data_IF_171546542549
#
_entry.id   IF_171546542549
#
_cell.length_a   1.000
_cell.length_b   1.000
_cell.length_c   1.000
_cell.angle_alpha   90.00
_cell.angle_beta   90.00
_cell.angle_gamma   90.00
#
_symmetry.space_group_name_H-M   'P 1'
#
loop_
_entity.id
_entity.type
_entity.pdbx_description
1 polymer ?
#
# COMPACT_ATOMS: atom_id res chain seq x y z
N UNK A 1 21.48 35.44 51.48
CA UNK A 1 22.25 34.42 50.82
C UNK A 1 21.15 32.72 51.00
N UNK A 2 20.41 32.45 50.17
CA UNK A 2 19.96 30.72 50.26
C UNK A 2 20.25 30.37 49.08
N UNK A 3 20.68 29.07 48.86
CA UNK A 3 20.92 28.13 47.87
C UNK A 3 20.21 27.91 47.04
N UNK A 4 20.13 28.14 45.54
CA UNK A 4 19.70 27.62 44.38
C UNK A 4 20.55 26.31 44.03
N UNK A 5 19.45 24.89 44.29
CA UNK A 5 19.74 23.51 43.97
C UNK A 5 18.35 23.25 44.19
N UNK A 6 17.49 23.45 43.23
CA UNK A 6 16.51 22.10 42.96
C UNK A 6 16.27 22.43 41.62
N UNK A 7 16.73 20.82 41.35
CA UNK A 7 16.50 20.59 39.55
C UNK A 7 15.16 20.61 39.07
N UNK A 8 15.32 21.45 38.02
CA UNK A 8 14.08 21.30 36.77
C UNK A 8 14.32 19.85 36.34
N UNK A 9 13.21 19.11 36.92
CA UNK A 9 13.36 17.74 36.28
C UNK A 9 12.52 17.96 34.94
N UNK A 10 13.13 17.28 33.82
CA UNK A 10 13.00 17.62 32.50
C UNK A 10 11.58 16.57 32.30
N UNK A 11 10.26 17.46 31.95
CA UNK A 11 9.04 16.72 31.45
C UNK A 11 9.35 15.74 30.26
N UNK A 12 9.78 15.96 29.25
CA UNK A 12 10.22 14.76 28.53
C UNK A 12 10.24 13.37 28.29
N UNK A 13 10.97 13.45 29.80
CA UNK A 13 11.40 11.77 30.44
C UNK A 13 10.72 11.11 31.10
N UNK A 14 9.70 11.63 31.64
CA UNK A 14 8.61 10.62 32.15
C UNK A 14 7.40 10.35 31.49
N UNK A 15 6.99 11.05 30.13
CA UNK A 15 6.69 10.46 28.80
C UNK A 15 6.97 9.24 28.12
N UNK A 16 8.11 9.15 28.51
CA UNK A 16 8.85 8.33 27.66
C UNK A 16 8.62 6.73 28.62
N UNK A 17 8.40 7.08 29.95
CA UNK A 17 8.80 6.15 30.97
C UNK A 17 7.40 5.01 31.16
N UNK A 18 6.07 5.73 30.21
CA UNK A 18 5.12 5.12 30.02
C UNK A 18 4.63 3.95 28.65
N UNK A 19 5.76 4.48 27.65
CA UNK A 19 5.66 3.10 26.65
C UNK A 19 6.59 1.84 27.19
N UNK A 20 7.38 2.11 28.33
CA UNK A 20 8.20 1.16 28.96
C UNK A 20 7.20 -0.03 29.65
N UNK A 21 6.44 0.88 30.54
CA UNK A 21 5.37 0.28 30.77
C UNK A 21 3.97 -1.11 30.19
N UNK A 22 3.77 -0.34 29.21
CA UNK A 22 3.05 -1.09 28.16
C UNK A 22 3.74 -2.37 27.23
N UNK A 23 4.91 -2.28 27.27
CA UNK A 23 5.90 -3.44 26.77
C UNK A 23 6.19 -4.80 27.78
N UNK A 24 5.50 -4.66 29.36
CA UNK A 24 6.15 -5.12 30.47
C UNK A 24 4.40 -6.32 30.15
N UNK A 25 3.77 -6.38 29.23
CA UNK A 25 2.90 -7.42 29.41
C UNK A 25 2.84 -8.01 28.47
N UNK A 26 3.42 -7.62 26.92
CA UNK A 26 3.40 -8.22 25.81
C UNK A 26 4.54 -8.95 25.73
N UNK A 27 6.30 -8.47 26.20
CA UNK A 27 7.62 -9.04 25.78
C UNK A 27 7.35 -9.14 27.49
N UNK A 28 7.44 -10.66 28.19
CA UNK A 28 8.12 -11.02 28.82
C UNK A 28 9.55 -10.59 29.70
N UNK A 29 9.57 -9.62 30.58
CA UNK A 29 10.54 -9.66 31.74
C UNK A 29 10.01 -8.40 32.60
N UNK A 30 10.46 -9.58 34.07
CA UNK A 30 10.40 -9.01 35.34
C UNK A 30 9.02 -8.41 35.68
N UNK A 31 7.69 -9.10 36.28
CA UNK A 31 6.81 -8.02 36.54
C UNK A 31 7.09 -8.11 37.96
N UNK A 32 7.65 -8.38 38.86
CA UNK A 32 8.06 -8.39 40.19
C UNK A 32 8.94 -6.90 40.82
N UNK A 33 9.23 -6.79 39.08
CA UNK A 33 10.12 -5.42 39.54
C UNK A 33 9.30 -4.20 39.22
N UNK A 34 8.62 -4.02 37.95
CA UNK A 34 7.55 -3.00 37.79
C UNK A 34 6.45 -2.99 38.72
N UNK A 35 6.12 -4.17 39.78
CA UNK A 35 5.33 -4.14 40.85
C UNK A 35 5.83 -2.84 41.85
N UNK A 36 6.91 -3.51 42.04
CA UNK A 36 7.86 -2.34 43.33
C UNK A 36 7.91 -0.97 42.75
N UNK A 37 7.97 -0.37 41.04
CA UNK A 37 8.32 0.50 40.84
C UNK A 37 7.06 1.59 40.61
N UNK A 38 5.65 0.65 40.22
CA UNK A 38 4.34 1.30 40.31
C UNK A 38 3.91 1.87 41.32
N UNK A 39 4.03 1.62 42.70
CA UNK A 39 3.91 1.85 44.31
C UNK A 39 4.63 3.02 44.44
N UNK A 40 5.18 3.91 43.78
CA UNK A 40 5.75 5.34 43.54
C UNK A 40 4.99 6.30 43.33
N UNK A 41 4.71 6.25 42.47
CA UNK A 41 3.90 7.35 41.85
C UNK A 41 2.20 6.72 41.45
N UNK A 42 1.45 7.14 42.56
CA UNK A 42 0.19 6.98 42.82
C UNK A 42 -0.94 7.05 41.51
N UNK A 43 -0.42 8.17 40.58
CA UNK A 43 -1.24 9.03 40.03
C UNK A 43 -1.60 7.88 38.24
N UNK A 44 -0.56 6.78 38.17
CA UNK A 44 -0.49 6.56 36.75
C UNK A 44 -0.88 4.63 36.67
N UNK A 45 -1.23 4.12 37.93
CA UNK A 45 -1.35 2.87 38.09
C UNK A 45 -2.79 2.67 37.45
N UNK A 46 -3.87 3.04 37.48
CA UNK A 46 -5.22 3.18 36.67
C UNK A 46 -5.02 3.07 35.11
N UNK A 47 -4.23 4.11 34.13
CA UNK A 47 -3.39 3.73 32.81
C UNK A 47 -2.82 3.33 32.02
N UNK A 48 -2.19 2.22 33.57
CA UNK A 48 -1.28 1.08 33.24
C UNK A 48 -1.97 -0.14 33.25
N UNK A 49 -3.18 -0.36 33.84
CA UNK A 49 -4.02 -1.29 34.41
C UNK A 49 -5.46 -1.56 33.12
N UNK A 50 -5.71 -0.50 32.50
CA UNK A 50 -6.29 -0.59 31.35
C UNK A 50 -6.06 -0.77 30.34
N UNK A 51 -4.35 -0.28 29.92
CA UNK A 51 -3.64 -0.77 28.38
C UNK A 51 -3.24 -1.83 28.67
N UNK A 52 -2.93 -2.61 29.69
CA UNK A 52 -2.37 -4.20 30.36
C UNK A 52 -3.56 -5.14 29.74
N UNK A 53 -5.06 -4.56 30.35
CA UNK A 53 -6.30 -5.31 29.71
C UNK A 53 -6.53 -5.57 28.43
N UNK A 54 -6.42 -4.20 28.07
CA UNK A 54 -6.41 -4.49 26.46
C UNK A 54 -5.80 -5.18 25.27
N UNK A 55 -4.35 -5.16 25.54
CA UNK A 55 -3.29 -6.13 25.31
C UNK A 55 -3.19 -7.59 25.16
N UNK A 56 -3.99 -7.85 26.70
CA UNK A 56 -4.24 -9.28 27.14
C UNK A 56 -5.33 -9.76 26.91
N UNK A 57 -6.08 -9.10 25.69
CA UNK A 57 -7.82 -9.29 25.48
C UNK A 57 -7.36 -9.80 23.86
N UNK A 58 -6.11 -9.19 23.48
CA UNK A 58 -6.10 -8.92 21.59
C UNK A 58 -6.71 -8.15 20.99
N UNK A 59 -7.29 -7.01 21.66
CA UNK A 59 -7.75 -5.75 21.12
C UNK A 59 -7.13 -4.70 20.85
N UNK A 60 -6.24 -4.99 19.53
CA UNK A 60 -5.62 -4.28 18.68
C UNK A 60 -5.92 -2.80 18.51
N UNK A 61 -7.28 -2.96 17.98
CA UNK A 61 -8.45 -1.39 17.62
C UNK A 61 -8.49 -0.48 18.59
N UNK A 62 -8.57 -1.42 19.92
CA UNK A 62 -8.79 -0.61 21.51
C UNK A 62 -7.22 -0.11 22.00
N UNK A 63 -6.33 -1.10 21.79
CA UNK A 63 -4.93 -0.54 22.14
C UNK A 63 -4.30 0.69 21.31
N UNK A 64 -4.65 1.01 20.09
CA UNK A 64 -4.19 2.04 18.80
C UNK A 64 -4.89 3.38 19.16
N UNK A 65 -6.36 3.13 19.50
CA UNK A 65 -6.92 4.34 20.09
C UNK A 65 -6.29 5.06 21.60
N UNK A 66 -5.82 4.24 22.41
CA UNK A 66 -5.46 4.67 23.61
C UNK A 66 -4.23 4.95 23.57
N UNK A 67 -2.95 4.16 22.76
CA UNK A 67 -1.80 4.66 22.56
C UNK A 67 -1.64 6.39 21.92
N UNK A 68 -2.34 6.54 20.80
CA UNK A 68 -2.96 7.98 20.69
C UNK A 68 -3.22 9.07 21.01
N UNK A 69 -4.24 8.14 22.05
CA UNK A 69 -4.46 9.33 23.36
C UNK A 69 -3.67 9.88 24.16
N UNK A 70 -2.73 8.81 24.71
CA UNK A 70 -1.50 9.29 25.49
C UNK A 70 -0.63 9.25 24.58
N UNK A 71 -0.88 10.18 23.52
CA UNK A 71 0.76 10.59 22.72
C UNK A 71 1.47 9.87 22.62
N UNK A 72 1.54 8.26 22.34
CA UNK A 72 2.78 8.14 22.37
C UNK A 72 3.46 7.49 21.28
N UNK A 73 4.49 7.92 20.97
CA UNK A 73 5.03 7.60 19.37
C UNK A 73 5.55 5.88 19.26
N UNK A 74 4.99 5.21 18.67
CA UNK A 74 5.20 3.98 18.79
C UNK A 74 6.43 3.53 17.84
N UNK A 75 6.96 4.36 16.37
CA UNK A 75 8.02 4.77 16.19
C UNK A 75 9.50 4.84 16.90
N UNK A 76 9.40 5.68 18.22
CA UNK A 76 10.22 6.06 18.66
C UNK A 76 11.54 4.99 19.05
N UNK A 77 12.65 5.71 18.48
CA UNK A 77 13.66 5.42 18.81
C UNK A 77 13.86 5.13 20.18
N UNK A 78 13.78 4.84 21.24
CA UNK A 78 14.39 4.36 22.73
C UNK A 78 15.69 4.62 22.92
N UNK A 79 16.21 5.29 24.47
CA UNK A 79 17.91 5.28 24.90
C UNK A 79 18.45 3.79 24.13
N UNK A 80 17.93 3.10 24.24
CA UNK A 80 19.29 1.78 23.76
C UNK A 80 18.88 1.47 22.05
N UNK A 81 18.52 2.57 21.42
CA UNK A 81 18.42 2.87 20.17
C UNK A 81 17.79 2.01 19.25
N UNK A 82 16.58 1.49 19.67
CA UNK A 82 15.72 0.55 18.80
C UNK A 82 14.06 1.09 19.20
N UNK A 83 13.66 0.46 18.20
CA UNK A 83 12.19 0.62 18.46
C UNK A 83 11.32 -0.36 18.91
N UNK A 84 10.38 -0.13 19.81
CA UNK A 84 9.32 -1.24 20.28
C UNK A 84 9.21 -2.45 19.26
N UNK A 85 9.12 -2.41 18.06
CA UNK A 85 8.96 -3.53 17.11
C UNK A 85 10.45 -3.95 17.46
N UNK A 86 11.17 -3.53 16.49
CA UNK A 86 12.73 -4.04 17.03
C UNK A 86 12.98 -4.81 18.18
N UNK A 87 12.33 -4.31 19.48
CA UNK A 87 12.97 -5.10 21.08
C UNK A 87 12.19 -6.67 20.99
N UNK A 88 11.08 -6.21 20.42
CA UNK A 88 10.36 -7.82 19.99
C UNK A 88 10.62 -8.38 19.15
N UNK A 89 10.83 -8.20 18.22
CA UNK A 89 11.50 -9.30 17.20
C UNK A 89 13.11 -9.68 17.26
N UNK A 90 13.85 -8.81 18.04
CA UNK A 90 15.39 -9.23 18.75
C UNK A 90 15.16 -10.52 20.14
N UNK A 91 13.38 -10.21 20.98
CA UNK A 91 13.55 -11.56 21.50
C UNK A 91 12.87 -12.36 21.47
N UNK A 92 12.47 -12.46 19.50
CA UNK A 92 11.69 -13.87 18.89
C UNK A 92 10.43 -13.80 19.45
N UNK A 93 10.00 -12.29 20.25
CA UNK A 93 8.25 -12.14 20.35
C UNK A 93 7.71 -12.08 19.07
N UNK A 94 7.05 -13.62 18.90
CA UNK A 94 6.13 -13.39 17.33
C UNK A 94 4.71 -12.83 17.91
N UNK A 95 4.34 -12.74 18.66
CA UNK A 95 2.78 -12.51 19.09
C UNK A 95 3.08 -10.94 19.28
N UNK A 96 4.21 -10.50 20.14
CA UNK A 96 4.09 -8.96 20.43
C UNK A 96 4.83 -8.50 18.84
N UNK A 97 4.91 -9.02 18.05
CA UNK A 97 5.61 -8.58 16.97
C UNK A 97 4.19 -8.14 15.80
N UNK A 98 3.49 -9.69 15.48
CA UNK A 98 2.09 -9.43 15.05
C UNK A 98 1.12 -7.91 15.79
N UNK A 99 1.03 -7.82 16.91
CA UNK A 99 0.43 -7.12 17.71
C UNK A 99 0.73 -5.70 17.26
N UNK A 100 2.50 -5.29 17.56
CA UNK A 100 2.90 -4.07 17.19
C UNK A 100 2.36 -3.76 15.86
N UNK A 101 2.66 -4.72 14.89
CA UNK A 101 2.40 -4.28 13.39
C UNK A 101 1.23 -4.07 13.20
N UNK A 102 0.00 -4.81 13.58
CA UNK A 102 -0.99 -4.42 13.80
C UNK A 102 -1.80 -3.32 14.22
N UNK A 103 -0.94 -2.27 15.12
CA UNK A 103 -0.86 -1.19 15.46
C UNK A 103 -0.19 0.14 14.44
N UNK A 104 -0.16 -0.58 13.27
CA UNK A 104 0.40 0.58 11.95
C UNK A 104 1.63 0.91 11.98
N UNK A 105 2.73 0.38 13.26
CA UNK A 105 3.86 1.36 13.09
C UNK A 105 4.64 1.04 11.35
N UNK A 106 5.62 1.76 11.80
CA UNK A 106 6.32 1.69 10.37
C UNK A 106 7.26 0.71 10.65
N UNK A 107 7.22 -0.68 9.65
CA UNK A 107 7.86 -1.14 10.03
C UNK A 107 9.47 -1.18 9.52
N UNK A 108 9.91 0.20 8.77
CA UNK A 108 11.10 0.19 7.63
C UNK A 108 12.19 1.13 8.51
N UNK A 109 11.42 1.82 10.11
CA UNK A 109 12.50 2.49 11.21
C UNK A 109 13.76 1.91 11.01
N UNK A 110 14.97 3.02 10.97
CA UNK A 110 16.05 2.64 11.25
C UNK A 110 16.77 2.88 12.56
N UNK A 111 17.22 1.93 13.32
CA UNK A 111 17.88 2.76 14.32
C UNK A 111 19.04 3.37 13.98
N UNK A 112 20.12 3.83 15.24
CA UNK A 112 20.92 4.98 14.52
C UNK A 112 21.71 4.31 14.29
N UNK A 113 21.92 2.73 14.21
CA UNK A 113 23.07 1.96 13.20
C UNK A 113 22.53 1.62 12.10
N UNK A 114 21.59 2.40 11.61
CA UNK A 114 20.87 1.69 10.39
C UNK A 114 20.36 0.69 10.35
N UNK A 115 20.15 -0.27 11.45
CA UNK A 115 19.36 -1.30 11.49
C UNK A 115 17.36 -1.34 11.51
N UNK A 116 17.52 -1.48 10.76
CA UNK A 116 15.99 -2.20 10.88
C UNK A 116 15.40 -3.69 11.42
N UNK A 117 13.99 -3.24 11.77
CA UNK A 117 13.49 -4.88 12.38
C UNK A 117 14.23 -5.83 11.90
N UNK A 118 13.98 -5.83 10.35
CA UNK A 118 13.72 -7.20 9.62
C UNK A 118 15.85 -7.56 9.72
N UNK A 119 16.72 -6.41 9.65
CA UNK A 119 18.25 -6.83 9.59
C UNK A 119 18.04 -7.20 11.17
N UNK A 120 17.16 -6.66 12.49
CA UNK A 120 17.16 -7.32 13.89
C UNK A 120 17.19 -8.44 13.94
N UNK A 121 15.78 -8.64 13.23
CA UNK A 121 15.92 -10.85 13.25
C UNK A 121 16.17 -11.64 12.50
N UNK A 122 17.11 -11.22 11.47
CA UNK A 122 18.23 -12.02 10.77
C UNK A 122 19.59 -12.71 11.91
N UNK A 123 20.13 -10.28 12.35
CA UNK A 123 21.11 -10.79 13.16
C UNK A 123 20.98 -11.72 14.56
N UNK A 124 19.57 -11.85 14.68
CA UNK A 124 19.05 -12.25 16.04
C UNK A 124 18.45 -13.68 15.80
N UNK A 125 19.09 -14.33 14.75
CA UNK A 125 18.51 -15.34 14.41
C UNK A 125 16.80 -15.82 14.40
N UNK A 126 15.80 -15.11 14.24
CA UNK A 126 14.63 -15.02 14.79
C UNK A 126 13.40 -14.93 13.32
N UNK A 127 13.40 -16.32 12.89
CA UNK A 127 12.93 -16.59 11.36
C UNK A 127 11.22 -16.74 11.28
N UNK A 128 11.15 -16.49 12.49
CA UNK A 128 9.38 -16.43 12.73
C UNK A 128 9.14 -14.91 12.56
N UNK A 129 10.01 -14.05 13.27
CA UNK A 129 9.77 -13.02 13.38
C UNK A 129 9.64 -12.24 12.13
N UNK A 130 10.85 -13.02 11.15
CA UNK A 130 11.51 -12.42 9.95
C UNK A 130 10.28 -12.89 9.01
N UNK A 131 9.27 -13.99 8.89
CA UNK A 131 8.20 -14.38 8.35
C UNK A 131 6.99 -13.15 8.35
N UNK A 132 6.85 -12.78 9.68
CA UNK A 132 6.13 -12.13 10.00
C UNK A 132 6.07 -10.16 9.94
N UNK A 133 7.27 -9.99 9.77
CA UNK A 133 7.61 -8.57 9.25
C UNK A 133 7.46 -8.43 7.60
N UNK A 134 7.76 -9.83 6.92
CA UNK A 134 7.94 -10.32 5.18
C UNK A 134 6.45 -9.54 5.10
N UNK A 135 5.20 -10.43 5.93
CA UNK A 135 4.38 -10.34 6.00
C UNK A 135 3.40 -9.10 5.93
N UNK A 136 4.13 -8.07 6.36
CA UNK A 136 3.69 -6.98 6.51
C UNK A 136 4.55 -5.76 5.63
N UNK A 137 5.08 -6.40 4.54
CA UNK A 137 5.77 -5.28 3.56
C UNK A 137 7.04 -5.07 3.76
N UNK A 138 8.05 -5.27 4.79
CA UNK A 138 9.32 -4.82 5.33
C UNK A 138 9.68 -4.48 3.90
N UNK A 139 10.80 -3.45 4.11
CA UNK A 139 11.69 -2.75 2.72
C UNK A 139 13.16 -3.67 3.30
N UNK A 140 13.21 -5.02 2.50
CA UNK A 140 14.48 -5.49 2.69
C UNK A 140 15.73 -4.67 1.79
N UNK A 141 15.59 -3.60 1.57
CA UNK A 141 16.59 -3.38 0.51
C UNK A 141 17.03 -2.18 1.65
N UNK A 142 16.58 -2.00 2.54
CA UNK A 142 17.22 -0.74 3.40
C UNK A 142 18.39 -1.45 3.80
N UNK A 143 19.36 -0.41 4.28
CA UNK A 143 20.98 -0.96 4.42
C UNK A 143 21.82 -0.32 5.78
N UNK A 144 22.27 -0.93 6.52
CA UNK A 144 22.57 -0.73 7.96
C UNK A 144 23.83 0.71 7.63
N UNK A 145 24.56 0.87 8.21
CA UNK A 145 25.70 2.04 8.30
C UNK A 145 27.01 1.40 8.14
N UNK A 146 26.83 -0.27 7.82
CA UNK A 146 27.91 -0.76 7.11
C UNK A 146 27.75 -0.91 5.46
N UNK A 147 26.30 -0.86 4.71
CA UNK A 147 26.07 -0.85 3.81
C UNK A 147 25.12 -2.38 3.61
N UNK A 148 24.55 -3.03 4.82
CA UNK A 148 24.67 -4.33 4.42
C UNK A 148 23.02 -4.45 4.23
N UNK A 149 22.58 -5.19 3.84
CA UNK A 149 20.82 -5.41 3.63
C UNK A 149 20.34 -6.73 4.37
N UNK A 150 19.22 -6.83 4.73
CA UNK A 150 19.18 -8.34 5.08
C UNK A 150 19.45 -9.53 4.96
N UNK A 151 19.76 -9.75 3.88
CA UNK A 151 19.78 -10.59 2.96
C UNK A 151 21.29 -10.94 3.11
N UNK A 152 22.02 -9.86 2.96
CA UNK A 152 23.57 -10.12 3.03
C UNK A 152 24.04 -10.15 4.63
N UNK A 153 23.03 -9.42 5.23
CA UNK A 153 23.73 -10.46 6.97
C UNK A 153 22.54 -12.12 6.87
N UNK A 154 22.05 -11.78 6.20
CA UNK A 154 21.89 -13.95 6.11
C UNK A 154 23.05 -14.22 5.20
N UNK A 155 23.28 -13.80 4.37
CA UNK A 155 24.37 -14.66 3.50
C UNK A 155 25.78 -14.35 4.54
N UNK A 156 26.52 -13.54 5.38
CA UNK A 156 27.55 -13.70 6.20
C UNK A 156 27.41 -14.26 7.35
N UNK A 157 26.16 -14.56 8.28
CA UNK A 157 26.38 -15.12 8.78
C UNK A 157 25.51 -16.28 8.52
N UNK A 158 25.75 -17.31 7.33
CA UNK A 158 25.63 -18.66 7.07
C UNK A 158 24.16 -19.35 7.53
N UNK A 159 23.36 -18.02 7.15
CA UNK A 159 21.77 -18.11 7.87
C UNK A 159 21.43 -19.07 6.60
N UNK A 160 21.46 -19.96 6.24
CA UNK A 160 20.29 -20.80 4.93
C UNK A 160 18.80 -20.32 4.46
N UNK A 161 18.42 -20.64 6.32
CA UNK A 161 17.03 -20.33 6.01
C UNK A 161 16.42 -18.98 5.69
N UNK A 162 17.12 -18.05 6.77
CA UNK A 162 16.76 -17.05 6.73
C UNK A 162 17.18 -16.32 5.15
N UNK A 163 18.11 -16.26 4.33
CA UNK A 163 18.49 -16.07 3.11
C UNK A 163 17.51 -16.50 2.19
N UNK A 164 17.16 -17.69 2.37
CA UNK A 164 16.60 -18.58 1.19
C UNK A 164 14.76 -17.93 1.59
N UNK A 165 14.20 -17.40 2.70
CA UNK A 165 13.75 -16.64 2.77
C UNK A 165 13.36 -15.22 2.40
N UNK A 166 14.59 -14.71 2.23
CA UNK A 166 14.87 -13.16 1.69
C UNK A 166 14.97 -13.33 0.33
N UNK A 167 15.19 -14.43 -0.16
CA UNK A 167 15.62 -14.51 -1.38
C UNK A 167 14.54 -15.00 -2.51
N UNK A 168 13.41 -15.88 -1.67
CA UNK A 168 12.18 -16.33 -2.06
C UNK A 168 11.34 -14.49 -2.15
N UNK A 169 11.54 -14.14 -0.97
CA UNK A 169 10.71 -12.80 -0.93
C UNK A 169 11.25 -11.40 -1.92
N UNK A 170 12.59 -11.32 -1.26
CA UNK A 170 13.36 -10.28 -1.42
C UNK A 170 14.44 -10.96 -2.82
N UNK A 171 13.88 -11.95 -3.52
CA UNK A 171 14.41 -12.39 -4.73
C UNK A 171 13.27 -12.74 -5.55
N UNK A 172 13.38 -12.32 -6.93
CA UNK A 172 14.98 -12.36 -7.35
C UNK A 172 15.67 -10.37 -7.51
N UNK A 173 16.51 -9.96 -7.18
CA UNK A 173 17.31 -9.44 -7.72
C UNK A 173 17.50 -7.67 -7.44
N UNK A 174 17.28 -7.22 -6.27
CA UNK A 174 17.46 -6.09 -5.55
C UNK A 174 16.38 -5.12 -6.26
N UNK A 175 15.43 -5.51 -6.18
CA UNK A 175 14.41 -4.63 -6.82
C UNK A 175 13.93 -3.63 -5.73
N UNK A 176 13.87 -2.49 -5.42
CA UNK A 176 13.33 -1.97 -4.08
C UNK A 176 12.29 -2.06 -4.52
N UNK A 177 11.24 -2.12 -3.43
CA UNK A 177 9.82 -1.92 -2.92
C UNK A 177 9.79 -0.19 -3.22
N UNK A 178 9.75 -0.20 -4.54
CA UNK A 178 9.59 1.62 -5.13
C UNK A 178 8.54 2.15 -4.73
N UNK A 179 8.40 2.88 -3.62
CA UNK A 179 7.57 3.81 -3.55
C UNK A 179 7.12 4.65 -4.64
N UNK A 180 5.78 4.47 -4.91
CA UNK A 180 5.22 4.53 -6.51
C UNK A 180 5.82 6.18 -6.55
N UNK A 181 6.44 6.93 -7.71
CA UNK A 181 6.85 7.90 -7.17
C UNK A 181 5.65 9.40 -8.23
N UNK A 182 5.26 9.70 -6.94
CA UNK A 182 3.94 10.63 -8.04
C UNK A 182 4.89 11.67 -8.10
N UNK A 183 4.51 12.07 -9.73
CA UNK A 183 4.78 12.98 -10.81
C UNK A 183 5.17 14.04 -9.63
N UNK A 184 6.09 14.93 -10.00
CA UNK A 184 6.95 15.94 -9.38
C UNK A 184 5.71 17.03 -9.10
N UNK A 185 4.91 17.27 -10.55
CA UNK A 185 3.74 18.43 -10.35
C UNK A 185 2.60 17.78 -11.31
N UNK A 186 1.67 17.39 -11.11
CA UNK A 186 0.67 17.91 -12.47
C UNK A 186 -0.08 19.41 -12.48
N UNK A 187 0.14 20.09 -13.63
CA UNK A 187 -0.39 21.03 -14.00
C UNK A 187 -2.08 21.30 -13.64
N UNK A 188 -2.82 21.49 -12.58
CA UNK A 188 -3.95 21.91 -12.26
C UNK A 188 -4.07 23.38 -12.81
N UNK A 189 -4.95 23.23 -14.08
CA UNK A 189 -5.12 24.90 -14.59
C UNK A 189 -6.42 25.51 -13.36
N UNK A 190 -6.74 24.97 -12.52
CA UNK A 190 -7.85 25.69 -12.15
C UNK A 190 -7.60 25.19 -10.25
N UNK A 191 -8.46 26.41 -9.71
CA UNK A 191 -7.99 26.38 -7.97
C UNK A 191 -9.41 25.73 -7.36
N UNK A 192 -8.81 24.47 -6.73
CA UNK A 192 -9.63 24.06 -5.92
C UNK A 192 -10.69 24.67 -5.06
N UNK A 193 -11.80 24.94 -4.81
CA UNK A 193 -12.89 26.05 -3.76
C UNK A 193 -13.95 25.26 -4.17
N UNK A 194 -14.00 24.01 -3.62
CA UNK A 194 -15.17 23.38 -3.44
C UNK A 194 -15.44 22.99 -1.62
N UNK A 195 -17.19 23.58 -1.04
CA UNK A 195 -17.35 22.62 0.24
C UNK A 195 -17.15 20.81 0.41
N UNK A 196 -16.79 20.51 -0.54
CA UNK A 196 -16.48 19.33 -0.30
C UNK A 196 -14.90 19.73 0.95
N UNK A 197 -14.63 18.88 1.58
CA UNK A 197 -13.80 19.05 2.27
C UNK A 197 -12.44 17.91 1.74
N UNK A 198 -12.16 17.87 0.83
CA UNK A 198 -10.70 17.29 0.22
C UNK A 198 -10.01 18.05 0.93
N UNK A 199 -9.54 18.55 2.23
CA UNK A 199 -8.67 18.99 2.96
C UNK A 199 -7.16 18.09 2.44
N UNK A 200 -6.51 18.84 1.88
CA UNK A 200 -5.55 18.43 1.01
C UNK A 200 -4.59 17.01 1.24
N UNK A 201 -4.68 16.17 0.89
CA UNK A 201 -4.27 14.96 1.54
C UNK A 201 -2.40 15.11 0.97
N UNK A 202 -1.95 15.08 2.45
CA UNK A 202 -0.24 14.72 2.51
C UNK A 202 0.33 13.57 1.38
N UNK A 203 1.08 13.68 1.09
CA UNK A 203 1.98 12.32 0.46
C UNK A 203 2.09 11.08 1.40
N UNK A 204 2.49 11.37 2.29
CA UNK A 204 2.08 9.83 3.69
C UNK A 204 0.76 9.64 3.95
N UNK A 205 -0.25 10.34 4.32
CA UNK A 205 -1.64 9.80 3.82
C UNK A 205 -1.92 9.24 2.72
N UNK A 206 -1.47 9.78 1.69
CA UNK A 206 -2.04 8.78 0.09
C UNK A 206 -0.86 7.49 0.35
N UNK A 207 -0.05 7.91 0.93
CA UNK A 207 1.12 6.65 0.98
C UNK A 207 0.13 5.58 1.97
N UNK A 208 -0.28 6.04 2.95
CA UNK A 208 -1.46 5.25 4.16
C UNK A 208 -1.97 4.35 4.03
N UNK A 209 -3.41 5.16 2.68
CA UNK A 209 -4.05 4.97 2.68
C UNK A 209 -3.83 3.50 1.08
N UNK A 210 -2.96 3.35 0.28
CA UNK A 210 -2.23 2.75 -0.72
C UNK A 210 -1.83 1.55 0.19
N UNK A 211 -0.82 1.86 1.35
CA UNK A 211 -0.37 1.05 2.37
C UNK A 211 -1.70 -0.34 3.20
N UNK A 212 -2.51 0.89 2.94
CA UNK A 212 -4.07 -0.08 4.25
C UNK A 212 -4.65 -0.72 3.07
N UNK A 213 -4.71 -0.49 1.79
CA UNK A 213 -5.61 -1.17 0.87
C UNK A 213 -4.82 -1.94 -0.06
N UNK A 214 -4.41 -2.07 0.48
CA UNK A 214 -3.17 -3.36 -0.24
C UNK A 214 -3.75 -4.96 0.09
N UNK A 215 -4.40 -4.97 1.07
CA UNK A 215 -4.63 -6.23 1.48
C UNK A 215 -6.45 -6.37 0.97
N UNK A 216 -6.34 -7.29 0.02
CA UNK A 216 -8.00 -7.78 -0.34
C UNK A 216 -9.10 -8.18 0.69
N UNK A 217 -8.76 -8.31 1.75
CA UNK A 217 -9.57 -8.56 3.17
C UNK A 217 -10.11 -7.89 3.59
N UNK A 218 -9.73 -6.20 3.30
CA UNK A 218 -10.18 -5.41 3.46
C UNK A 218 -11.14 -4.40 2.44
N UNK A 219 -11.65 -5.18 1.95
CA UNK A 219 -12.44 -4.62 0.63
C UNK A 219 -13.56 -3.95 1.29
N UNK A 220 -13.71 -3.50 2.40
CA UNK A 220 -14.72 -2.62 3.10
C UNK A 220 -13.67 -1.20 3.00
N UNK A 221 -12.64 -0.74 3.84
CA UNK A 221 -11.67 0.40 3.52
C UNK A 221 -11.48 0.47 2.57
N UNK A 222 -11.22 -0.71 1.47
CA UNK A 222 -10.82 -0.24 -0.30
C UNK A 222 -11.79 0.99 -0.46
N UNK A 223 -13.57 0.31 -0.70
CA UNK A 223 -14.77 0.64 -1.26
C UNK A 223 -15.38 2.03 -0.61
N UNK A 224 -14.57 2.26 1.11
CA UNK A 224 -15.11 3.54 1.50
C UNK A 224 -14.01 4.40 0.97
N UNK A 225 -12.95 4.01 0.37
CA UNK A 225 -11.99 5.29 -0.33
C UNK A 225 -12.62 5.98 -1.94
N UNK A 226 -12.70 4.34 -2.61
CA UNK A 226 -13.37 4.36 -4.10
C UNK A 226 -14.66 4.47 -4.56
N UNK A 227 -15.67 5.02 -3.20
CA UNK A 227 -16.70 5.49 -3.34
C UNK A 227 -17.27 7.03 -3.54
N UNK A 228 -15.96 7.40 -2.91
CA UNK A 228 -15.93 8.96 -3.03
C UNK A 228 -15.15 9.59 -3.99
N UNK A 229 -14.43 9.01 -5.08
CA UNK A 229 -13.69 9.13 -5.94
C UNK A 229 -13.79 8.15 -7.18
N UNK A 230 -12.83 9.21 -8.09
CA UNK A 230 -13.21 8.67 -9.73
C UNK A 230 -12.79 7.49 -9.49
N UNK A 231 -12.42 6.49 -10.18
CA UNK A 231 -11.69 5.14 -10.21
C UNK A 231 -11.29 5.22 -11.95
N UNK A 232 -9.73 5.00 -12.10
CA UNK A 232 -9.43 4.64 -13.34
C UNK A 232 -10.30 4.00 -13.82
N UNK A 233 -10.89 3.21 -13.79
CA UNK A 233 -11.86 2.09 -14.63
C UNK A 233 -12.86 3.21 -15.30
N UNK A 234 -13.59 4.19 -15.10
CA UNK A 234 -14.63 5.08 -15.86
C UNK A 234 -13.52 6.43 -16.49
N UNK A 235 -12.58 6.11 -16.51
CA UNK A 235 -11.57 7.95 -17.26
C UNK A 235 -12.25 7.06 -18.21
N UNK A 236 -12.28 6.51 -18.80
CA UNK A 236 -12.85 6.32 -20.37
C UNK A 236 -14.34 7.13 -20.84
N UNK A 237 -15.04 6.83 -20.01
CA UNK A 237 -16.64 7.34 -20.08
C UNK A 237 -17.03 8.59 -19.27
N UNK A 238 -16.01 8.69 -18.28
CA UNK A 238 -15.96 10.27 -17.88
C UNK A 238 -15.18 11.26 -19.18
N UNK A 239 -14.05 10.91 -19.62
CA UNK A 239 -13.35 11.50 -20.82
C UNK A 239 -14.19 11.97 -22.35
N UNK A 240 -15.11 11.08 -22.61
CA UNK A 240 -16.20 11.26 -23.26
C UNK A 240 -17.86 11.45 -23.23
N UNK A 241 -17.95 11.99 -21.83
CA UNK A 241 -19.19 12.40 -21.30
C UNK A 241 -19.39 13.54 -21.88
N UNK A 242 -20.58 13.68 -22.91
CA UNK A 242 -21.26 15.21 -23.56
C UNK A 242 -22.61 15.05 -22.81
N UNK A 243 -22.98 16.41 -22.41
CA UNK A 243 -24.01 16.59 -21.42
C UNK A 243 -25.58 16.40 -22.31
N UNK A 244 -25.60 15.52 -23.61
CA UNK A 244 -26.65 15.26 -24.04
C UNK A 244 -26.55 13.61 -23.90
N UNK A 245 -27.83 12.89 -23.17
CA UNK A 245 -28.33 11.92 -23.39
C UNK A 245 -27.88 10.43 -24.38
N UNK A 246 -27.48 9.37 -23.39
CA UNK A 246 -27.61 8.20 -23.81
C UNK A 246 -26.46 7.05 -22.86
N UNK A 247 -25.42 7.24 -22.24
CA UNK A 247 -24.05 6.99 -21.84
C UNK A 247 -24.16 7.19 -19.95
N UNK A 248 -24.76 6.27 -19.64
CA UNK A 248 -24.93 5.87 -18.40
C UNK A 248 -24.94 7.23 -17.10
N UNK A 249 -26.04 6.69 -16.15
CA UNK A 249 -26.23 7.79 -15.49
C UNK A 249 -25.41 8.07 -14.26
N UNK A 250 -24.97 9.09 -14.04
CA UNK A 250 -23.90 9.58 -12.75
C UNK A 250 -23.65 8.47 -11.72
N UNK A 251 -25.00 8.46 -11.35
CA UNK A 251 -25.34 7.28 -10.23
C UNK A 251 -24.42 6.00 -10.80
N UNK A 252 -24.39 5.14 -11.84
CA UNK A 252 -23.57 4.25 -12.29
C UNK A 252 -22.02 4.27 -12.46
N UNK A 253 -21.72 5.36 -12.77
CA UNK A 253 -20.62 6.17 -12.61
C UNK A 253 -19.65 5.92 -11.41
N UNK A 254 -20.19 6.73 -10.49
CA UNK A 254 -20.13 6.53 -8.90
C UNK A 254 -20.38 5.33 -8.09
N UNK A 255 -21.38 5.16 -8.11
CA UNK A 255 -21.55 3.28 -7.87
C UNK A 255 -20.40 2.16 -8.37
N UNK A 256 -19.77 1.51 -7.04
CA UNK A 256 -19.45 0.12 -7.27
C UNK A 256 -20.77 -0.60 -7.11
N UNK A 257 -20.47 -1.38 -8.67
CA UNK A 257 -21.82 -2.39 -9.00
C UNK A 257 -21.13 -3.81 -8.73
N UNK A 258 -20.48 -3.85 -8.30
CA UNK A 258 -19.86 -5.30 -8.29
C UNK A 258 -20.31 -6.16 -6.92
N UNK A 259 -21.82 -6.66 -7.67
CA UNK A 259 -22.39 -7.82 -7.02
C UNK A 259 -21.63 -9.00 -7.03
N UNK A 260 -20.81 -9.28 -6.14
CA UNK A 260 -20.37 -11.12 -6.26
C UNK A 260 -20.79 -11.88 -6.97
N UNK A 261 -22.07 -11.68 -6.96
CA UNK A 261 -22.98 -13.19 -7.54
C UNK A 261 -23.19 -13.10 -8.72
N UNK A 262 -22.88 -11.84 -9.96
CA UNK A 262 -22.87 -12.12 -11.60
C UNK A 262 -21.77 -12.87 -11.92
N UNK A 263 -22.37 -13.35 -12.93
CA UNK A 263 -21.04 -14.26 -13.58
C UNK A 263 -19.90 -13.75 -14.14
N UNK A 264 -19.86 -12.64 -14.76
CA UNK A 264 -18.59 -12.08 -15.07
C UNK A 264 -17.67 -11.30 -13.86
N UNK A 265 -18.27 -11.32 -12.79
CA UNK A 265 -17.60 -10.57 -11.43
C UNK A 265 -16.95 -12.17 -11.05
N UNK A 266 -17.79 -12.67 -10.93
CA UNK A 266 -16.83 -14.24 -10.10
C UNK A 266 -16.16 -15.13 -10.91
N UNK A 267 -16.24 -14.14 -12.08
CA UNK A 267 -14.90 -15.31 -13.27
C UNK A 267 -13.69 -14.18 -12.82
N UNK A 268 -14.09 -13.45 -13.21
CA UNK A 268 -12.66 -11.80 -12.46
C UNK A 268 -11.95 -12.32 -11.38
N UNK A 269 -13.06 -12.29 -10.35
CA UNK A 269 -12.31 -12.79 -9.27
C UNK A 269 -11.79 -14.28 -9.28
N UNK A 270 -12.13 -14.96 -9.98
CA UNK A 270 -11.36 -16.47 -9.87
C UNK A 270 -10.25 -16.43 -11.51
N UNK A 271 -10.09 -15.70 -12.13
CA UNK A 271 -9.06 -15.91 -12.74
C UNK A 271 -8.05 -14.51 -13.22
N UNK A 272 -8.47 -13.47 -11.79
CA UNK A 272 -7.60 -12.60 -11.94
C UNK A 272 -6.20 -13.21 -11.16
N UNK A 273 -6.28 -13.52 -9.87
CA UNK A 273 -4.93 -14.20 -9.43
C UNK A 273 -4.12 -15.17 -10.59
N UNK A 274 -4.60 -16.26 -11.14
CA UNK A 274 -4.36 -16.89 -12.39
C UNK A 274 -3.56 -16.45 -13.26
N UNK A 275 -4.22 -15.16 -13.55
CA UNK A 275 -4.09 -14.13 -15.05
C UNK A 275 -2.46 -13.36 -14.54
N UNK A 276 -2.13 -13.34 -13.02
CA UNK A 276 -1.14 -12.54 -12.48
C UNK A 276 -0.38 -13.65 -12.17
N UNK A 277 -0.40 -15.09 -11.40
CA UNK A 277 0.68 -15.42 -11.65
C UNK A 277 1.27 -15.88 -12.76
N UNK A 278 0.56 -16.44 -13.97
CA UNK A 278 0.67 -16.63 -15.40
C UNK A 278 2.07 -15.30 -16.02
N UNK A 279 1.15 -14.17 -16.02
CA UNK A 279 2.13 -13.27 -15.69
C UNK A 279 3.70 -13.30 -15.22
N UNK A 280 3.76 -13.77 -14.01
CA UNK A 280 4.90 -13.52 -13.24
C UNK A 280 6.03 -14.29 -13.87
N UNK A 281 5.52 -15.84 -14.29
CA UNK A 281 6.17 -17.13 -14.70
C UNK A 281 6.61 -16.62 -16.52
N UNK A 282 5.81 -16.06 -16.94
CA UNK A 282 6.09 -15.54 -18.36
C UNK A 282 7.07 -14.31 -18.47
N UNK A 283 6.72 -13.50 -17.71
CA UNK A 283 7.82 -12.17 -17.89
C UNK A 283 9.13 -12.73 -16.97
N UNK A 284 8.97 -13.10 -15.80
CA UNK A 284 9.84 -13.24 -14.55
C UNK A 284 10.13 -11.99 -14.12
N UNK A 285 9.33 -11.13 -14.52
CA UNK A 285 9.19 -9.57 -13.55
C UNK A 285 8.55 -10.25 -12.10
N UNK A 286 8.84 -9.03 -11.27
CA UNK A 286 8.09 -9.01 -9.94
C UNK A 286 7.30 -8.74 -9.49
N UNK A 287 6.40 -9.31 -9.17
CA UNK A 287 4.56 -8.35 -9.20
C UNK A 287 4.78 -7.94 -7.91
N UNK A 288 4.81 -6.77 -7.01
CA UNK A 288 4.37 -6.62 -5.44
C UNK A 288 2.72 -6.44 -5.72
N UNK A 289 1.93 -6.44 -4.19
CA UNK A 289 0.85 -5.98 -3.67
C UNK A 289 0.80 -4.38 -3.80
N UNK A 290 -0.03 -3.89 -4.27
CA UNK A 290 -0.44 -2.56 -4.06
C UNK A 290 -1.61 -2.19 -4.06
N UNK A 291 -2.10 -1.01 -3.53
CA UNK A 291 -3.53 -0.62 -3.10
C UNK A 291 -4.11 0.36 -4.02
N UNK A 292 -4.72 1.00 -3.77
CA UNK A 292 -5.74 2.20 -4.17
C UNK A 292 -4.28 3.35 -4.13
N UNK A 293 -4.02 4.31 -5.61
CA UNK A 293 -3.27 5.27 -5.53
C UNK A 293 -3.66 6.26 -5.40
N UNK A 294 -4.01 7.49 -4.60
CA UNK A 294 -4.50 8.82 -4.62
C UNK A 294 -3.32 9.97 -4.96
N UNK A 295 -3.11 10.99 -6.06
CA UNK A 295 -2.78 11.61 -6.26
C UNK A 295 -2.98 12.77 -5.10
N UNK A 296 -2.30 13.01 -4.27
CA UNK A 296 -2.18 14.81 -3.52
C UNK A 296 -3.08 15.92 -4.50
N UNK A 297 -2.31 15.93 -5.06
CA UNK A 297 -3.10 17.34 -5.88
C UNK A 297 -4.34 17.00 -6.49
N UNK A 298 -4.98 16.19 -6.77
CA UNK A 298 -6.14 15.48 -7.09
C UNK A 298 -6.87 13.83 -6.39
N UNK A 299 -7.18 14.13 -4.98
CA UNK A 299 -7.40 13.80 -4.51
C UNK A 299 -9.05 12.53 -4.58
N UNK A 300 -9.11 13.62 -5.35
CA UNK A 300 -10.83 12.87 -6.31
C UNK A 300 -10.54 12.07 -7.01
N UNK A 301 -9.32 11.89 -7.50
CA UNK A 301 -9.21 10.79 -8.34
C UNK A 301 -8.31 9.46 -7.59
N UNK A 302 -8.56 8.08 -8.21
CA UNK A 302 -7.68 7.25 -7.65
C UNK A 302 -7.71 6.15 -8.55
N UNK A 303 -6.06 5.52 -9.15
CA UNK A 303 -5.84 4.43 -9.70
C UNK A 303 -6.09 3.07 -8.55
N UNK A 304 -6.09 1.85 -8.91
CA UNK A 304 -6.45 0.49 -8.92
C UNK A 304 -5.83 -0.20 -9.58
N UNK A 305 -3.90 -0.37 -9.33
CA UNK A 305 -3.50 -1.71 -10.16
C UNK A 305 -3.81 -2.63 -9.97
N UNK A 306 -3.26 -3.56 -10.76
CA UNK A 306 -3.28 -5.42 -10.40
C UNK A 306 -2.03 -5.26 -9.36
N UNK A 307 -0.85 -4.88 -9.61
CA UNK A 307 -0.12 -4.97 -9.30
C UNK A 307 0.84 -3.62 -8.87
N UNK A 308 2.24 -3.94 -8.52
CA UNK A 308 3.35 -2.70 -8.58
C UNK A 308 4.57 -3.73 -9.47
N UNK A 309 4.74 -4.01 -10.52
CA UNK A 309 5.67 -4.37 -11.69
C UNK A 309 7.04 -3.74 -11.54
N UNK A 310 8.15 -4.61 -10.99
CA UNK A 310 9.66 -4.44 -11.16
C UNK A 310 10.07 -5.37 -12.25
N UNK A 311 10.16 -4.85 -13.00
CA UNK A 311 10.61 -5.26 -14.73
C UNK A 311 12.21 -6.22 -14.00
N UNK A 312 12.57 -7.43 -14.74
CA UNK A 312 13.58 -8.13 -14.82
C UNK A 312 13.84 -8.31 -16.55
N UNK A 313 15.42 -7.90 -16.72
CA UNK A 313 16.74 -7.21 -15.87
C UNK A 313 16.42 -6.26 -15.33
N UNK A 314 15.74 -5.40 -16.45
CA UNK A 314 16.35 -3.01 -15.62
C UNK A 314 16.24 -3.09 -15.24
N UNK A 315 15.34 -3.75 -14.25
CA UNK A 315 14.89 -2.91 -12.90
C UNK A 315 13.93 -1.65 -12.86
N UNK A 316 13.36 -1.76 -14.03
CA UNK A 316 12.26 -0.64 -14.35
C UNK A 316 11.04 -0.72 -13.19
N UNK A 317 10.27 0.29 -12.54
CA UNK A 317 9.21 -0.23 -11.68
C UNK A 317 8.02 0.43 -13.01
N UNK A 318 7.18 -0.15 -12.78
CA UNK A 318 5.65 -0.12 -13.88
C UNK A 318 4.61 -0.38 -12.48
N UNK A 319 3.24 -0.67 -13.43
CA UNK A 319 2.09 -1.17 -12.79
C UNK A 319 1.61 -2.01 -13.82
N UNK A 320 0.68 -3.10 -13.19
CA UNK A 320 0.16 -4.01 -13.98
C UNK A 320 -1.27 -4.03 -14.38
N UNK A 321 -1.43 -3.50 -15.24
CA UNK A 321 -3.57 -3.71 -15.63
C UNK A 321 -3.41 -5.28 -16.07
N UNK A 322 -4.38 -6.21 -15.60
CA UNK A 322 -5.10 -6.98 -15.85
C UNK A 322 -6.69 -7.27 -16.48
N UNK A 323 -6.70 -7.65 -17.64
CA UNK A 323 -8.79 -7.30 -17.67
C UNK A 323 -8.49 -9.23 -18.46
N UNK A 324 -9.23 -9.40 -17.98
CA UNK A 324 -10.14 -11.16 -18.27
C UNK A 324 -11.79 -10.92 -18.36
N UNK A 325 -11.36 -11.11 -20.04
CA UNK A 325 -13.00 -10.32 -20.28
C UNK A 325 -13.67 -11.39 -20.78
N UNK A 326 -14.77 -11.84 -19.91
CA UNK A 326 -15.83 -12.77 -19.92
C UNK A 326 -16.50 -12.88 -21.17
N UNK A 327 -16.98 -12.10 -22.02
CA UNK A 327 -17.54 -12.11 -23.44
C UNK A 327 -16.57 -12.89 -24.44
N UNK A 328 -15.31 -12.93 -23.95
CA UNK A 328 -13.98 -13.89 -25.01
C UNK A 328 -13.27 -14.95 -24.69
N UNK A 329 -13.67 -15.06 -23.63
CA UNK A 329 -13.08 -16.01 -22.35
C UNK A 329 -12.22 -17.29 -22.74
N UNK A 330 -13.32 -18.24 -24.32
CA UNK A 330 -12.96 -19.18 -24.67
C UNK A 330 -12.21 -18.86 -25.92
N UNK A 331 -11.68 -18.02 -26.70
CA UNK A 331 -11.31 -17.08 -27.55
C UNK A 331 -10.15 -17.11 -27.51
N UNK A 332 -8.92 -17.37 -28.76
CA UNK A 332 -7.70 -16.87 -28.56
C UNK A 332 -7.69 -15.19 -28.29
N UNK A 333 -6.60 -14.63 -28.18
CA UNK A 333 -6.41 -13.08 -28.26
C UNK A 333 -6.70 -12.67 -29.88
N UNK A 334 -6.12 -13.39 -30.71
CA UNK A 334 -5.70 -13.22 -32.06
C UNK A 334 -7.36 -13.57 -32.66
N UNK A 335 -8.38 -14.10 -32.08
CA UNK A 335 -9.34 -14.20 -32.97
C UNK A 335 -10.71 -13.18 -32.28
N UNK A 336 -10.29 -12.88 -30.86
CA UNK A 336 -11.12 -12.10 -30.09
C UNK A 336 -10.63 -10.33 -31.52
N UNK A 337 -9.56 -9.83 -31.80
CA UNK A 337 -9.20 -8.65 -32.25
C UNK A 337 -10.07 -8.67 -34.15
N UNK A 338 -10.79 -9.49 -34.24
CA UNK A 338 -12.20 -9.83 -35.32
C UNK A 338 -13.29 -9.01 -34.74
N UNK A 339 -13.01 -8.62 -33.56
CA UNK A 339 -14.52 -7.89 -32.99
C UNK A 339 -14.13 -6.87 -33.13
N UNK A 340 -15.14 -5.30 -33.59
CA UNK A 340 -14.84 -3.57 -33.41
C UNK A 340 -14.92 -3.64 -32.09
N UNK A 341 -15.46 -4.06 -30.86
CA UNK A 341 -15.48 -3.91 -29.25
C UNK A 341 -14.57 -4.19 -28.87
N UNK A 342 -13.29 -4.93 -29.30
CA UNK A 342 -12.39 -5.70 -28.67
C UNK A 342 -11.33 -4.70 -28.48
N UNK A 343 -10.68 -4.49 -27.07
CA UNK A 343 -9.91 -3.43 -27.00
C UNK A 343 -8.02 -3.46 -27.80
N UNK A 344 -8.10 -4.35 -28.50
CA UNK A 344 -6.50 -4.70 -29.04
C UNK A 344 -6.83 -4.79 -30.62
N UNK A 345 -5.79 -4.56 -31.30
CA UNK A 345 -6.06 -4.59 -32.25
C UNK A 345 -4.46 -5.37 -32.96
N UNK A 346 -4.49 -6.29 -33.63
CA UNK A 346 -3.47 -7.16 -34.43
C UNK A 346 -2.49 -6.16 -35.41
N UNK A 347 -1.62 -6.04 -35.17
CA UNK A 347 -0.77 -4.97 -35.72
C UNK A 347 0.18 -5.90 -36.61
N UNK A 348 0.37 -7.26 -36.34
CA UNK A 348 1.77 -8.36 -36.78
C UNK A 348 1.09 -9.45 -36.83
N UNK A 349 1.58 -10.55 -37.33
CA UNK A 349 1.67 -11.48 -37.04
C UNK A 349 1.40 -12.24 -35.60
N UNK A 350 2.50 -11.88 -34.15
CA UNK A 350 2.25 -11.97 -33.03
C UNK A 350 2.69 -11.23 -32.35
N UNK A 351 1.72 -9.54 -32.65
CA UNK A 351 2.17 -8.43 -32.54
C UNK A 351 0.51 -7.43 -32.38
N UNK A 352 0.82 -6.88 -30.80
CA UNK A 352 -0.78 -6.49 -30.63
C UNK A 352 -0.57 -4.94 -29.91
N UNK A 353 -1.44 -4.22 -30.41
CA UNK A 353 -1.71 -2.93 -29.42
C UNK A 353 -3.27 -2.34 -29.03
N UNK A 354 -2.68 -1.83 -27.84
CA UNK A 354 -4.31 -1.26 -27.31
C UNK A 354 -5.12 -0.06 -28.10
N UNK A 355 -6.64 -0.13 -28.51
CA UNK A 355 -6.63 0.38 -29.54
C UNK A 355 -6.99 1.96 -28.41
N UNK A 356 -5.99 2.97 -28.88
CA UNK A 356 -5.79 4.43 -28.59
C UNK A 356 -7.29 5.02 -28.09
N UNK A 357 -8.59 5.08 -28.91
CA UNK A 357 -9.83 5.11 -28.16
C UNK A 357 -10.26 4.30 -27.29
N UNK A 358 -10.02 3.32 -26.81
CA UNK A 358 -10.55 2.26 -26.29
C UNK A 358 -10.69 2.77 -25.18
N UNK A 359 -11.23 2.22 -24.03
CA UNK A 359 -11.55 3.01 -22.79
C UNK A 359 -11.02 2.63 -21.64
N UNK A 360 -10.21 1.34 -21.71
CA UNK A 360 -8.72 0.53 -20.71
C UNK A 360 -7.30 1.99 -21.57
N UNK A 361 -7.46 1.91 -22.62
CA UNK A 361 -6.20 3.15 -22.83
C UNK A 361 -6.21 4.16 -21.85
N UNK A 362 -7.89 5.14 -21.62
CA UNK A 362 -7.47 6.10 -20.42
C UNK A 362 -7.44 5.52 -19.56
N UNK A 363 -8.20 4.07 -18.76
CA UNK A 363 -7.84 3.33 -17.76
C UNK A 363 -6.30 3.47 -17.22
N UNK A 364 -5.53 2.86 -18.23
CA UNK A 364 -4.19 3.13 -18.19
C UNK A 364 -3.21 4.17 -18.39
N UNK A 365 -3.30 5.23 -18.91
CA UNK A 365 -3.34 6.46 -19.14
C UNK A 365 -3.47 7.03 -17.65
N UNK A 366 -4.49 7.13 -17.39
CA UNK A 366 -4.95 7.94 -15.71
C UNK A 366 -4.07 7.16 -14.66
N UNK A 367 -3.55 5.38 -14.97
CA UNK A 367 -2.76 4.65 -13.76
C UNK A 367 -1.64 5.04 -14.04
N UNK A 368 -0.98 5.43 -15.20
CA UNK A 368 0.17 6.10 -15.57
C UNK A 368 0.48 7.30 -14.92
N UNK A 369 -0.73 8.12 -14.77
CA UNK A 369 -0.47 9.34 -14.40
C UNK A 369 -0.23 10.16 -13.37
N UNK A 370 -1.47 9.05 -12.43
CA UNK A 370 -1.28 9.18 -11.14
C UNK A 370 -0.33 8.59 -10.16
N UNK A 371 0.09 7.25 -10.64
CA UNK A 371 1.01 6.58 -9.98
C UNK A 371 2.41 6.86 -10.34
N UNK A 372 2.97 7.93 -11.75
CA UNK A 372 3.58 8.30 -11.64
C UNK A 372 5.01 7.06 -12.42
N UNK A 373 4.65 5.68 -12.51
CA UNK A 373 5.13 4.51 -12.80
C UNK A 373 5.43 4.91 -14.75
N UNK A 374 6.47 4.09 -14.81
CA UNK A 374 7.45 4.73 -15.85
C UNK A 374 6.59 3.58 -17.35
N UNK A 375 6.01 2.29 -16.50
CA UNK A 375 5.58 1.92 -17.96
C UNK A 375 3.79 0.90 -16.96
N UNK A 376 2.67 0.54 -17.60
CA UNK A 376 2.37 -0.15 -17.46
C UNK A 376 2.07 -1.67 -18.52
N UNK A 377 1.84 -2.75 -17.55
CA UNK A 377 2.02 -3.61 -18.35
C UNK A 377 0.55 -4.43 -18.59
N UNK A 378 -0.29 -4.05 -20.00
CA UNK A 378 -1.63 -4.28 -19.85
C UNK A 378 -1.97 -5.65 -20.12
N UNK A 379 -2.14 -6.36 -19.27
CA UNK A 379 -1.93 -8.27 -19.55
C UNK A 379 -4.09 -8.12 -20.29
N UNK A 380 -4.29 -8.67 -21.58
CA UNK A 380 -5.30 -9.61 -21.50
C UNK A 380 -5.42 -10.91 -21.38
N UNK A 381 -6.22 -11.85 -20.65
CA UNK A 381 -5.65 -12.90 -20.06
C UNK A 381 -7.30 -13.51 -21.03
N UNK A 382 -7.06 -14.74 -21.45
CA UNK A 382 -8.68 -15.92 -21.88
C UNK A 382 -7.41 -17.17 -21.09
N UNK A 383 -8.53 -18.28 -21.75
CA UNK A 383 -8.72 -19.58 -20.97
C UNK A 383 -7.54 -19.93 -21.83
N UNK A 384 -7.37 -19.87 -23.16
CA UNK A 384 -6.68 -20.12 -24.70
C UNK A 384 -5.40 -19.58 -24.12
N UNK A 385 -4.99 -18.26 -24.24
CA UNK A 385 -4.05 -17.58 -24.12
C UNK A 385 -3.91 -16.43 -23.10
N UNK A 386 -2.47 -15.64 -23.83
CA UNK A 386 -2.83 -14.47 -22.48
C UNK A 386 -1.77 -13.53 -24.03
N UNK A 387 -2.03 -12.08 -23.52
CA UNK A 387 -1.26 -11.61 -24.33
C UNK A 387 -1.12 -9.99 -23.37
N UNK A 388 0.37 -9.53 -23.49
CA UNK A 388 1.35 -8.49 -22.74
C UNK A 388 1.54 -7.48 -23.33
N UNK A 389 0.85 -6.55 -23.13
CA UNK A 389 1.66 -5.35 -24.07
C UNK A 389 1.78 -4.02 -23.08
N UNK A 390 3.33 -3.67 -23.28
CA UNK A 390 3.59 -2.87 -22.37
C UNK A 390 3.53 -1.48 -22.61
N UNK A 391 2.98 -0.52 -22.37
CA UNK A 391 2.38 0.89 -22.39
C UNK A 391 3.22 2.30 -21.75
N UNK A 392 3.92 3.05 -22.45
CA UNK A 392 4.50 4.15 -21.88
C UNK A 392 3.77 5.23 -21.30
N UNK A 393 3.90 6.41 -20.80
CA UNK A 393 3.31 7.29 -20.37
C UNK A 393 3.35 7.88 -21.56
N UNK A 394 1.50 8.73 -22.45
CA UNK A 394 1.21 9.50 -23.31
C UNK A 394 0.75 10.83 -22.79
N UNK A 395 1.85 11.31 -22.63
CA UNK A 395 1.82 12.91 -22.18
C UNK A 395 0.86 13.38 -22.65
N UNK A 396 0.36 13.61 -24.30
CA UNK A 396 -0.62 13.80 -24.94
C UNK A 396 -1.57 14.01 -24.69
N UNK A 397 -2.29 12.45 -24.18
CA UNK A 397 -3.53 11.93 -23.96
C UNK A 397 -3.18 12.40 -22.65
N UNK A 398 -2.93 12.49 -21.72
CA UNK A 398 -2.78 12.47 -20.40
C UNK A 398 -2.61 14.12 -19.93
N UNK A 399 -2.47 15.38 -20.80
CA UNK A 399 -3.15 16.56 -20.70
C UNK A 399 -4.25 16.93 -21.10
N UNK A 400 -4.79 16.46 -22.04
CA UNK A 400 -6.76 16.27 -21.94
C UNK A 400 -7.20 15.66 -21.19
N UNK A 401 -6.76 14.30 -21.17
CA UNK A 401 -7.73 13.58 -19.77
C UNK A 401 -7.71 14.46 -18.77
N UNK A 402 -6.76 14.79 -17.99
CA UNK A 402 -6.91 15.63 -16.76
C UNK A 402 -8.14 16.37 -16.68
N UNK A 403 -7.57 17.53 -17.56
CA UNK A 403 -9.08 18.53 -17.49
C UNK A 403 -10.13 18.03 -17.79
N UNK A 404 -10.40 16.88 -18.25
CA UNK A 404 -12.10 16.65 -18.73
C UNK A 404 -12.39 15.67 -17.44
N UNK A 405 -11.26 15.02 -17.06
CA UNK A 405 -11.76 14.14 -15.42
C UNK A 405 -12.17 15.47 -14.25
N UNK A 406 -11.37 16.71 -14.12
CA UNK A 406 -11.92 17.75 -13.17
C UNK A 406 -13.02 18.49 -13.70
N UNK A 407 -13.40 18.79 -14.66
CA UNK A 407 -14.19 18.90 -15.05
C UNK A 407 -15.93 18.26 -14.77
N UNK A 408 -15.75 16.65 -15.19
CA UNK A 408 -16.56 16.14 -15.15
C UNK A 408 -17.15 15.91 -13.18
N UNK A 409 -15.91 16.04 -12.47
CA UNK A 409 -15.91 15.81 -11.08
C UNK A 409 -16.23 16.65 -10.74
N UNK A 410 -16.01 18.22 -10.86
CA UNK A 410 -16.91 19.44 -10.32
C UNK A 410 -17.98 19.58 -11.02
N UNK A 411 -18.18 19.37 -12.02
CA UNK A 411 -19.70 19.34 -12.59
C UNK A 411 -20.82 17.78 -12.26
N UNK A 412 -20.70 17.02 -12.58
CA UNK A 412 -21.36 15.42 -11.92
C UNK A 412 -20.86 15.22 -10.68
N UNK A 413 -19.76 14.85 -10.31
CA UNK A 413 -19.50 14.09 -8.89
C UNK A 413 -19.98 14.91 -7.34
N UNK A 414 -19.62 15.90 -7.51
CA UNK A 414 -19.80 16.98 -6.16
C UNK A 414 -21.19 17.05 -5.66
N UNK A 415 -22.35 16.99 -6.76
CA UNK A 415 -23.20 17.13 -6.41
C UNK A 415 -23.87 15.79 -6.18
N UNK A 416 -23.38 14.62 -6.89
CA UNK A 416 -23.77 13.19 -6.47
C UNK A 416 -23.11 12.68 -5.09
N UNK A 417 -21.80 13.31 -4.37
CA UNK A 417 -21.52 12.93 -3.39
C UNK A 417 -22.15 13.59 -2.09
N UNK A 418 -22.81 15.18 -2.60
CA UNK A 418 -23.38 15.60 -1.64
C UNK A 418 -24.67 15.06 -1.02
N UNK A 419 -25.04 14.17 -1.66
CA UNK A 419 -26.58 13.56 -2.09
C UNK A 419 -26.33 12.00 -1.13
N UNK A 420 -25.12 11.68 -0.85
CA UNK A 420 -24.77 10.57 -0.05
C UNK A 420 -24.58 10.66 1.29
#
# INVERSE_FOLDING_TARGET
MKNNNDKRYNSSSYQQYASLLLLLGICSFEADRVEKMATSAADNTERVKSALALASTGDVQGLVKRLDRLGVDINRIYTDRKTLLMKAVEKGDQKATKTILAAACDVDVQNSDGETAAMIAVRSRRLDCLKVLIEHGTNLELTNGLGETAAMIAEKNNQKNCLALLTEVGGAKGCPNVELLYPKAMKIGVPFNTDLTWDTLTLEECHGIERMTRNKDQAATRLSHTSKRITCSIFGDAYYYENNETRREIREIFQDRSNPTEPWTRYNLNTLPVARDRYTRTTKHHVHDIGIVIHPQVPFLCAAPAGKVCSYPDAETGILQIVCPYAIRDMTVSDACRRDTFCLLKTGPKEFALKKGHKFYYTVQGQLMLTGASFCDFVVYTTRDMEIIRIKPDRQVQKRLLPKLVEFYFKHGVNHLKKL
#
